data_IF_249767474492
#
_entry.id   IF_249767474492
#
_cell.length_a   1.000
_cell.length_b   1.000
_cell.length_c   1.000
_cell.angle_alpha   90.00
_cell.angle_beta   90.00
_cell.angle_gamma   90.00
#
_symmetry.space_group_name_H-M   'P 1'
#
loop_
_entity.id
_entity.type
_entity.pdbx_description
1 polymer ?
#
# COMPACT_ATOMS: atom_id res chain seq x y z
N UNK A 1 -7.84 24.27 -8.89
CA UNK A 1 -6.41 23.94 -7.93
C UNK A 1 -5.17 23.90 -8.41
N UNK A 2 -4.87 22.03 -9.69
CA UNK A 2 -3.82 21.81 -10.27
C UNK A 2 -3.49 23.18 -10.66
N UNK A 3 -3.92 23.82 -11.83
CA UNK A 3 -3.27 25.20 -11.94
C UNK A 3 -2.86 26.25 -11.44
N UNK A 4 -3.82 26.70 -10.59
CA UNK A 4 -3.13 27.83 -9.76
C UNK A 4 -1.76 27.24 -9.10
N UNK A 5 -1.34 25.71 -7.80
CA UNK A 5 -0.32 25.31 -7.82
C UNK A 5 0.96 25.78 -8.74
N UNK A 6 0.46 25.00 -9.66
CA UNK A 6 1.35 25.15 -10.77
C UNK A 6 1.65 26.29 -11.39
N UNK A 7 1.22 27.61 -11.45
CA UNK A 7 1.01 28.92 -11.90
C UNK A 7 2.06 30.21 -10.66
N UNK A 8 1.26 29.57 -9.54
CA UNK A 8 1.84 30.50 -8.62
C UNK A 8 2.38 29.78 -7.25
N UNK A 9 2.91 28.50 -7.41
CA UNK A 9 3.56 27.42 -5.91
C UNK A 9 5.26 27.95 -6.10
N UNK A 10 5.28 27.89 -5.00
CA UNK A 10 6.48 28.26 -4.18
C UNK A 10 7.67 27.01 -4.73
N UNK A 11 7.49 26.18 -5.51
CA UNK A 11 8.15 25.67 -6.72
C UNK A 11 8.08 25.61 -7.79
N UNK A 12 9.36 26.61 -8.33
CA UNK A 12 9.20 26.69 -9.86
C UNK A 12 9.25 25.59 -10.94
N UNK A 13 8.52 25.33 -11.82
CA UNK A 13 8.59 24.48 -12.50
C UNK A 13 7.88 23.43 -12.71
N UNK A 14 7.22 23.39 -11.81
CA UNK A 14 5.98 22.10 -11.36
C UNK A 14 5.14 22.33 -12.70
N UNK A 15 4.57 21.57 -13.52
CA UNK A 15 3.09 21.35 -14.21
C UNK A 15 1.94 20.85 -13.89
N UNK A 16 0.84 21.55 -13.81
CA UNK A 16 -0.61 21.18 -13.35
C UNK A 16 -0.58 19.55 -13.56
N UNK A 17 0.47 18.72 -14.22
CA UNK A 17 0.30 17.15 -13.96
C UNK A 17 1.38 17.05 -13.07
N UNK A 18 2.25 17.42 -12.51
CA UNK A 18 2.59 17.17 -11.05
C UNK A 18 2.09 17.00 -9.87
N UNK A 19 0.91 17.98 -9.93
CA UNK A 19 -0.51 17.97 -9.48
C UNK A 19 -1.80 17.45 -9.22
N UNK A 20 -1.37 16.41 -10.21
CA UNK A 20 -1.96 15.08 -10.69
C UNK A 20 -1.95 13.65 -9.78
N UNK A 21 -3.06 13.17 -9.14
CA UNK A 21 -2.72 11.96 -8.46
C UNK A 21 -2.66 10.69 -9.28
N UNK A 22 -3.35 10.98 -10.75
CA UNK A 22 -3.43 10.08 -11.41
C UNK A 22 -2.36 10.38 -12.83
N UNK A 23 -1.40 11.06 -12.70
CA UNK A 23 -0.45 11.60 -13.09
C UNK A 23 1.34 10.65 -12.87
N UNK A 24 1.46 9.82 -13.51
CA UNK A 24 3.33 9.73 -13.04
C UNK A 24 4.46 10.69 -12.21
N UNK A 25 4.20 11.78 -12.92
CA UNK A 25 4.63 12.79 -12.14
C UNK A 25 4.05 13.28 -11.21
N UNK A 26 2.99 13.52 -10.50
CA UNK A 26 2.30 13.93 -9.87
C UNK A 26 1.92 12.73 -8.20
N UNK A 27 2.01 11.52 -8.80
CA UNK A 27 1.28 10.47 -7.85
C UNK A 27 1.82 10.23 -6.74
N UNK A 28 2.11 10.17 -5.91
CA UNK A 28 2.68 8.94 -4.66
C UNK A 28 3.73 7.88 -5.15
N UNK A 29 4.72 7.74 -4.94
CA UNK A 29 5.12 6.25 -5.92
C UNK A 29 5.03 5.19 -4.72
N UNK A 30 4.94 5.32 -3.64
CA UNK A 30 4.25 4.29 -2.50
C UNK A 30 3.02 3.50 -2.42
N UNK A 31 1.83 4.37 -2.75
CA UNK A 31 0.46 4.48 -3.12
C UNK A 31 0.36 4.59 -4.79
N UNK A 32 1.07 4.67 -5.63
CA UNK A 32 0.68 4.75 -7.06
C UNK A 32 -0.49 5.90 -7.25
N UNK A 33 -0.67 7.18 -5.92
CA UNK A 33 -1.71 7.76 -6.23
C UNK A 33 -3.38 7.47 -5.32
N UNK A 34 -2.69 6.57 -4.91
CA UNK A 34 -4.40 5.50 -4.23
C UNK A 34 -4.23 6.36 -3.13
N UNK A 35 -3.70 7.11 -2.05
CA UNK A 35 -3.73 7.71 -0.90
C UNK A 35 -3.63 6.59 0.28
N UNK A 36 -3.73 5.32 -0.04
CA UNK A 36 -4.02 3.91 0.79
C UNK A 36 -3.23 2.98 0.01
N UNK A 37 -2.70 2.17 1.39
CA UNK A 37 -1.90 0.97 0.77
C UNK A 37 -3.07 -0.54 1.43
N UNK A 38 -2.88 -0.78 0.53
CA UNK A 38 -3.24 -2.70 0.48
C UNK A 38 -2.17 -3.85 1.31
N UNK A 39 -2.48 -4.25 2.54
CA UNK A 39 -1.43 -5.09 2.93
C UNK A 39 -2.40 -6.31 3.41
N UNK A 40 -2.26 -7.44 3.80
CA UNK A 40 -2.71 -8.92 4.48
C UNK A 40 -2.66 -8.09 5.87
N UNK A 41 -3.67 -8.45 6.65
CA UNK A 41 -3.37 -8.89 8.23
C UNK A 41 -3.02 -9.73 8.90
N UNK A 42 -1.98 -9.92 9.05
CA UNK A 42 -1.10 -11.06 9.97
C UNK A 42 -2.41 -11.74 11.05
N UNK A 43 -3.54 -10.69 12.14
CA UNK A 43 -4.25 -11.25 12.49
C UNK A 43 -5.26 -12.07 12.11
N UNK A 44 -6.03 -11.34 10.86
CA UNK A 44 -6.78 -12.34 10.33
C UNK A 44 -6.40 -13.18 9.75
N UNK A 45 -4.51 -13.68 9.00
CA UNK A 45 -4.39 -14.67 8.30
C UNK A 45 -4.03 -15.71 9.34
N UNK A 46 -3.61 -16.06 10.41
CA UNK A 46 -3.24 -16.29 11.43
C UNK A 46 -4.14 -17.01 12.72
N UNK A 47 -4.56 -18.31 12.44
CA UNK A 47 -4.76 -18.39 14.21
C UNK A 47 -3.83 -19.23 15.01
N UNK A 48 -3.41 -17.91 16.14
CA UNK A 48 -2.17 -18.17 16.58
C UNK A 48 -2.28 -19.61 17.76
N UNK A 49 -3.44 -20.20 18.16
CA UNK A 49 -3.74 -21.21 18.80
C UNK A 49 -3.44 -22.49 18.27
N UNK A 50 -3.09 -22.88 16.85
CA UNK A 50 -2.82 -23.84 16.23
C UNK A 50 -1.47 -23.57 15.85
N UNK A 51 -1.30 -24.88 15.59
CA UNK A 51 0.50 -25.13 15.06
C UNK A 51 0.01 -25.20 13.69
N UNK A 52 1.11 -24.99 13.31
CA UNK A 52 1.72 -25.01 11.54
C UNK A 52 0.72 -26.80 10.52
N UNK A 53 0.73 -27.69 11.38
CA UNK A 53 0.32 -29.03 10.83
C UNK A 53 -0.97 -29.20 11.35
N UNK A 54 -1.65 -28.17 11.98
CA UNK A 54 -3.12 -27.80 12.26
C UNK A 54 -3.53 -26.82 11.27
N UNK A 55 -2.88 -26.33 10.65
CA UNK A 55 -3.26 -25.31 9.73
C UNK A 55 -3.71 -24.03 10.25
N UNK A 56 -2.75 -23.90 11.03
CA UNK A 56 -2.87 -22.22 11.55
C UNK A 56 -2.55 -20.95 10.53
N UNK A 57 -2.40 -20.95 9.29
CA UNK A 57 -2.42 -20.32 8.37
C UNK A 57 -3.64 -20.22 8.03
N UNK A 58 -4.52 -19.31 7.86
CA UNK A 58 -6.18 -19.36 7.08
C UNK A 58 -6.43 -19.19 5.88
N UNK A 59 -5.13 -19.10 4.60
CA UNK A 59 -5.52 -18.86 3.71
C UNK A 59 -5.45 -19.79 2.83
N UNK A 60 -6.43 -20.11 1.88
CA UNK A 60 -6.57 -21.09 1.19
C UNK A 60 -5.59 -21.89 0.49
N UNK A 61 -4.99 -20.89 0.15
CA UNK A 61 -3.29 -21.42 -0.76
C UNK A 61 -2.68 -22.43 0.14
N UNK A 62 -2.95 -22.29 1.83
CA UNK A 62 -2.18 -23.21 2.67
C UNK A 62 -2.90 -24.23 3.31
N UNK A 63 -4.14 -24.74 3.15
CA UNK A 63 -5.32 -25.62 3.56
C UNK A 63 -4.14 -26.94 3.66
N UNK A 64 -4.55 -27.28 4.51
CA UNK A 64 -3.77 -28.73 5.11
C UNK A 64 -3.98 -29.53 3.46
N UNK A 65 -2.68 -29.97 3.62
CA UNK A 65 -2.60 -31.57 2.20
C UNK A 65 -2.34 -30.64 1.20
N UNK A 66 -2.53 -28.92 0.88
CA UNK A 66 -2.60 -28.92 0.11
C UNK A 66 -0.60 -28.43 -0.31
N UNK A 67 -0.16 -27.63 -1.16
CA UNK A 67 1.29 -27.48 -1.87
C UNK A 67 2.43 -26.55 -0.59
N UNK A 68 1.15 -25.48 -1.12
CA UNK A 68 2.12 -24.51 -0.03
C UNK A 68 1.69 -24.81 1.62
N UNK A 69 0.97 -25.41 2.17
CA UNK A 69 1.33 -26.11 3.21
C UNK A 69 2.66 -27.29 3.33
N UNK A 70 2.34 -28.21 2.34
CA UNK A 70 3.09 -28.89 2.64
C UNK A 70 4.97 -28.29 2.53
N UNK A 71 4.96 -27.18 1.53
CA UNK A 71 6.11 -26.11 1.53
C UNK A 71 6.70 -25.73 2.74
N UNK A 72 5.90 -25.36 3.63
CA UNK A 72 5.52 -24.82 4.87
C UNK A 72 6.38 -25.61 5.80
N UNK A 73 5.48 -26.90 5.79
CA UNK A 73 6.31 -27.67 6.65
C UNK A 73 7.30 -28.41 6.55
N UNK A 74 7.68 -28.92 5.14
CA UNK A 74 9.06 -29.42 4.72
C UNK A 74 9.87 -28.15 5.05
N UNK A 75 9.80 -27.20 4.86
CA UNK A 75 11.05 -25.79 5.35
C UNK A 75 11.91 -25.74 6.42
N UNK A 76 11.82 -27.18 7.03
CA UNK A 76 12.32 -27.27 8.69
C UNK A 76 12.72 -25.87 8.99
N UNK A 77 12.25 -24.94 8.90
CA UNK A 77 12.48 -23.49 9.32
C UNK A 77 12.03 -23.31 11.04
N UNK A 78 10.88 -24.16 11.23
CA UNK A 78 9.94 -23.85 12.51
C UNK A 78 9.58 -25.00 13.06
N UNK A 79 9.43 -25.06 14.07
CA UNK A 79 8.43 -26.12 14.72
C UNK A 79 6.99 -26.43 14.25
N UNK A 80 6.82 -27.45 13.70
CA UNK A 80 5.29 -27.87 13.04
C UNK A 80 4.51 -28.32 13.95
N UNK A 81 4.47 -28.58 15.42
CA UNK A 81 3.82 -28.86 15.77
C UNK A 81 3.26 -28.06 17.50
N UNK A 82 4.25 -26.98 17.68
CA UNK A 82 3.71 -26.28 18.45
C UNK A 82 3.15 -25.31 17.85
N UNK A 83 2.07 -24.60 19.17
CA UNK A 83 1.02 -23.39 18.58
C UNK A 83 2.00 -21.93 18.65
N UNK A 84 1.38 -21.15 16.78
CA UNK A 84 1.58 -20.10 17.12
C UNK A 84 2.21 -18.84 18.19
N UNK A 85 1.03 -19.13 18.77
CA UNK A 85 1.04 -18.54 20.31
C UNK A 85 2.24 -18.34 21.08
N UNK A 86 3.04 -19.95 21.03
CA UNK A 86 4.52 -19.75 22.06
C UNK A 86 6.39 -19.62 20.90
N UNK A 87 5.08 -18.87 19.52
CA UNK A 87 6.94 -18.65 18.50
C UNK A 87 7.50 -17.59 19.28
N UNK A 88 8.39 -17.66 19.00
CA UNK A 88 9.13 -15.88 19.48
C UNK A 88 8.53 -15.30 18.06
N UNK A 89 8.74 -13.91 18.99
CA UNK A 89 8.43 -12.36 17.78
C UNK A 89 9.26 -12.53 16.43
N UNK A 90 11.16 -13.38 16.47
CA UNK A 90 11.59 -13.33 15.52
C UNK A 90 11.15 -14.44 14.29
N UNK A 91 10.86 -15.88 15.30
CA UNK A 91 9.99 -16.72 14.08
C UNK A 91 8.65 -16.40 13.26
N UNK A 92 7.72 -15.55 14.15
CA UNK A 92 6.41 -15.24 13.91
C UNK A 92 6.35 -14.26 12.24
N UNK A 93 8.23 -13.33 12.72
CA UNK A 93 8.53 -12.45 11.59
C UNK A 93 9.00 -12.61 10.65
N UNK A 94 9.30 -14.12 10.87
CA UNK A 94 10.26 -14.96 9.45
C UNK A 94 9.43 -15.51 8.66
N UNK A 95 8.07 -15.97 9.67
CA UNK A 95 7.29 -17.14 8.90
C UNK A 95 6.31 -15.88 7.53
N UNK A 96 6.10 -14.56 8.60
CA UNK A 96 5.27 -13.85 7.93
C UNK A 96 5.69 -12.92 6.81
N UNK A 97 7.05 -12.46 7.15
CA UNK A 97 7.57 -11.54 6.05
C UNK A 97 9.15 -11.79 5.47
N UNK A 98 9.77 -12.88 6.11
CA UNK A 98 11.21 -13.38 5.14
C UNK A 98 11.21 -13.30 3.43
N UNK A 99 12.10 -12.66 3.21
CA UNK A 99 12.56 -11.90 1.91
C UNK A 99 13.71 -12.72 1.84
N UNK A 100 13.59 -13.90 0.41
CA UNK A 100 14.70 -14.30 0.21
C UNK A 100 15.64 -15.16 0.89
N UNK A 101 14.94 -16.25 2.35
CA UNK A 101 16.05 -16.70 2.90
C UNK A 101 16.09 -18.01 2.30
N UNK A 102 17.10 -18.49 1.93
CA UNK A 102 17.85 -20.26 1.16
C UNK A 102 17.67 -20.66 2.11
N UNK A 103 17.20 -22.23 1.74
CA UNK A 103 17.04 -23.02 2.95
C UNK A 103 17.49 -24.08 1.36
N UNK A 104 18.20 -24.94 2.34
CA UNK A 104 18.95 -26.33 2.22
C UNK A 104 17.69 -27.59 1.96
N UNK A 105 17.39 -28.39 1.06
CA UNK A 105 16.61 -29.33 0.72
C UNK A 105 17.20 -30.52 0.76
N UNK A 106 16.98 -31.47 1.47
CA UNK A 106 17.58 -33.06 0.93
C UNK A 106 16.63 -33.60 -0.54
N UNK A 107 17.10 -34.03 -1.60
CA UNK A 107 15.95 -35.22 -2.32
C UNK A 107 16.73 -36.17 -2.42
N UNK A 108 16.78 -37.65 -2.25
CA UNK A 108 17.55 -38.57 -2.40
C UNK A 108 18.88 -38.36 -2.08
N UNK A 109 20.01 -38.85 -2.89
CA UNK A 109 21.29 -38.39 -1.94
C UNK A 109 21.90 -36.79 -2.69
N UNK A 110 21.07 -36.10 -3.37
CA UNK A 110 21.67 -34.88 -3.25
C UNK A 110 21.36 -33.52 -2.64
N UNK A 111 21.19 -32.67 -2.41
CA UNK A 111 20.97 -31.44 -1.82
C UNK A 111 20.28 -30.17 -2.78
N UNK A 112 19.84 -29.64 -2.60
CA UNK A 112 19.77 -27.99 -3.75
C UNK A 112 18.90 -26.95 -2.63
N UNK A 113 19.63 -25.62 -3.11
CA UNK A 113 18.85 -24.57 -2.61
C UNK A 113 17.73 -23.91 -2.90
N UNK A 114 16.82 -24.08 -2.17
CA UNK A 114 15.25 -23.48 -2.58
C UNK A 114 15.00 -21.89 -1.37
N UNK A 115 14.39 -20.84 -2.18
CA UNK A 115 14.48 -19.61 -1.03
C UNK A 115 13.31 -19.58 -0.42
N UNK A 116 12.78 -19.47 0.56
CA UNK A 116 11.77 -19.34 1.37
C UNK A 116 11.30 -18.01 1.23
N UNK A 117 10.36 -18.00 1.10
CA UNK A 117 9.22 -16.11 0.98
C UNK A 117 8.19 -16.49 2.46
N UNK A 118 8.46 -15.33 2.89
CA UNK A 118 7.16 -15.21 4.09
C UNK A 118 5.98 -15.36 3.71
N UNK A 119 4.66 -16.19 4.68
CA UNK A 119 3.61 -16.42 4.11
C UNK A 119 2.95 -14.81 3.28
N UNK A 120 3.09 -13.58 4.27
CA UNK A 120 2.53 -12.04 4.10
C UNK A 120 3.03 -12.01 2.72
N UNK A 121 4.50 -11.99 2.72
CA UNK A 121 5.33 -11.20 1.03
C UNK A 121 4.83 -11.76 0.01
N UNK A 122 4.36 -13.92 0.24
CA UNK A 122 4.07 -14.59 -0.96
C UNK A 122 3.08 -14.23 -1.52
N UNK A 123 1.97 -13.86 -0.90
CA UNK A 123 0.56 -13.26 -0.88
C UNK A 123 0.42 -12.02 -1.55
N UNK A 124 0.87 -11.15 -0.79
CA UNK A 124 1.12 -9.59 -1.29
C UNK A 124 1.45 -10.24 -3.25
N UNK A 125 2.59 -10.38 -2.97
CA UNK A 125 3.21 -10.50 -4.45
C UNK A 125 2.35 -11.36 -5.09
N UNK A 126 1.24 -12.18 -4.85
CA UNK A 126 0.31 -12.95 -5.70
C UNK A 126 -1.05 -12.41 -5.85
N UNK A 127 -1.46 -11.66 -5.18
CA UNK A 127 -2.62 -11.25 -5.25
C UNK A 127 -3.12 -9.82 -5.12
N UNK A 128 -1.56 -8.61 -4.58
CA UNK A 128 -1.91 -7.37 -4.66
C UNK A 128 -0.87 -6.33 -5.42
N UNK A 129 0.41 -7.16 -5.83
CA UNK A 129 1.24 -6.82 -6.83
C UNK A 129 1.59 -7.14 -7.74
N UNK A 130 0.13 -8.57 -8.27
CA UNK A 130 0.29 -8.36 -9.82
C UNK A 130 -0.71 -7.77 -10.14
N UNK A 131 -1.17 -7.80 -11.88
CA UNK A 131 -1.85 -7.54 -12.21
C UNK A 131 -3.12 -7.96 -11.82
N UNK A 132 -3.88 -7.52 -10.81
CA UNK A 132 -5.37 -8.46 -10.68
C UNK A 132 -6.10 -8.93 -11.73
N UNK A 133 -6.10 -8.56 -12.98
CA UNK A 133 -6.92 -9.10 -14.38
C UNK A 133 -6.42 -10.62 -14.72
N UNK A 134 -5.47 -10.58 -14.20
CA UNK A 134 -4.65 -12.12 -14.51
C UNK A 134 -4.93 -13.42 -13.58
N UNK A 135 -5.81 -12.71 -12.50
CA UNK A 135 -6.10 -13.88 -11.79
C UNK A 135 -7.93 -14.40 -11.53
N UNK A 136 -8.07 -15.51 -11.47
CA UNK A 136 -9.24 -15.95 -11.48
C UNK A 136 -10.18 -15.73 -10.51
N UNK A 137 -11.32 -15.12 -10.50
CA UNK A 137 -12.53 -14.12 -9.54
C UNK A 137 -12.32 -14.73 -7.96
N UNK A 138 -12.63 -16.12 -8.31
CA UNK A 138 -12.91 -17.03 -6.86
C UNK A 138 -11.53 -16.82 -5.73
N UNK A 139 -10.56 -16.88 -6.43
CA UNK A 139 -8.99 -16.69 -5.95
C UNK A 139 -8.81 -15.33 -5.23
N UNK A 140 -9.54 -14.55 -5.92
CA UNK A 140 -9.48 -12.96 -5.56
C UNK A 140 -10.56 -13.07 -4.72
N UNK A 141 -11.22 -13.15 -4.40
CA UNK A 141 -12.14 -12.96 -3.33
C UNK A 141 -11.82 -13.68 -2.18
N UNK A 142 -11.23 -14.76 -2.28
CA UNK A 142 -10.70 -15.59 -1.25
C UNK A 142 -9.56 -15.09 -0.42
N UNK A 143 -8.45 -13.63 -1.31
CA UNK A 143 -8.38 -12.91 -0.37
C UNK A 143 -8.27 -11.55 0.05
N UNK A 144 -10.00 -11.31 -0.37
CA UNK A 144 -10.38 -9.78 -0.11
C UNK A 144 -10.46 -10.26 1.80
N UNK A 145 -10.63 -11.00 2.51
CA UNK A 145 -11.03 -11.19 4.19
C UNK A 145 -10.02 -10.76 4.81
N UNK A 146 -8.80 -11.19 3.87
CA UNK A 146 -7.13 -10.77 5.02
C UNK A 146 -6.74 -9.54 4.68
N UNK A 147 -7.87 -8.91 3.28
CA UNK A 147 -6.75 -7.34 3.32
C UNK A 147 -7.66 -6.43 4.46
N UNK A 148 -6.20 -5.41 4.66
CA UNK A 148 -6.47 -4.50 5.04
C UNK A 148 -6.00 -2.95 4.67
N UNK A 149 -6.33 -1.74 4.47
CA UNK A 149 -6.82 -0.76 4.18
C UNK A 149 -5.84 0.13 5.20
N UNK A 150 -4.58 0.93 4.87
CA UNK A 150 -4.52 1.60 5.75
C UNK A 150 -3.59 2.82 4.82
N UNK A 151 -3.91 3.53 5.58
CA UNK A 151 -3.51 5.37 5.17
C UNK A 151 -1.63 5.11 4.78
N UNK A 152 -1.58 5.88 3.60
CA UNK A 152 -0.15 5.71 2.98
C UNK A 152 0.64 6.71 3.89
N UNK A 153 0.99 6.16 5.08
CA UNK A 153 2.80 6.34 5.37
C UNK A 153 3.54 7.64 4.81
N UNK A 154 3.92 7.49 3.32
CA UNK A 154 4.57 8.53 2.91
C UNK A 154 3.84 9.53 2.42
N UNK A 155 2.46 9.70 1.95
CA UNK A 155 1.72 10.95 1.46
C UNK A 155 0.87 11.05 2.18
N UNK A 156 0.41 10.12 3.23
CA UNK A 156 -0.41 10.73 4.76
C UNK A 156 -1.78 10.93 3.54
N UNK A 157 -2.67 9.83 3.33
CA UNK A 157 -3.55 9.91 2.44
C UNK A 157 -3.59 10.96 1.12
N UNK A 158 -2.99 11.81 1.08
CA UNK A 158 -2.90 13.31 0.27
C UNK A 158 -2.30 12.67 -1.46
N UNK A 159 -2.50 11.92 -1.85
CA UNK A 159 -2.15 10.44 -2.73
C UNK A 159 -0.88 11.15 -4.11
N UNK A 160 -0.45 12.54 -3.18
CA UNK A 160 0.74 13.18 -4.02
C UNK A 160 2.35 12.79 -3.29
N UNK A 161 2.70 13.21 -5.05
CA UNK A 161 4.48 13.23 -4.42
C UNK A 161 4.78 14.25 -3.28
N UNK A 162 6.33 13.71 -3.00
CA UNK A 162 6.45 15.05 -1.96
C UNK A 162 7.24 15.93 -2.76
N UNK A 163 7.05 16.16 -3.63
CA UNK A 163 7.37 17.66 -4.65
C UNK A 163 6.54 18.09 -4.32
N UNK A 164 5.35 17.69 -4.90
CA UNK A 164 3.89 18.96 -5.37
C UNK A 164 3.42 19.10 -4.17
N UNK A 165 3.75 18.04 -3.02
CA UNK A 165 3.10 18.05 -1.55
C UNK A 165 3.86 19.18 -1.04
N UNK A 166 5.15 20.16 -1.39
CA UNK A 166 5.85 20.92 -0.39
C UNK A 166 5.75 22.15 -0.77
N UNK A 167 5.02 22.22 -2.35
CA UNK A 167 4.81 23.63 -3.10
C UNK A 167 3.59 24.32 -1.99
N UNK A 168 3.51 25.08 -2.08
CA UNK A 168 2.74 26.41 -1.25
C UNK A 168 2.35 27.47 -1.94
N UNK A 169 1.35 27.91 -2.10
CA UNK A 169 0.55 28.92 -2.59
C UNK A 169 0.16 29.63 -1.36
N UNK A 170 0.30 31.25 -0.86
CA UNK A 170 -0.35 31.27 0.18
C UNK A 170 0.70 30.64 1.66
N UNK A 171 1.07 30.42 1.50
CA UNK A 171 1.49 29.26 2.94
C UNK A 171 0.95 27.94 3.51
N UNK A 172 0.16 27.44 2.16
CA UNK A 172 -0.76 26.61 1.94
C UNK A 172 -0.19 25.45 0.94
N UNK A 173 -0.13 23.98 1.37
CA UNK A 173 0.36 22.84 0.23
C UNK A 173 -1.22 22.93 -0.36
N UNK A 174 -0.92 22.00 -1.53
CA UNK A 174 -2.16 21.53 -2.11
C UNK A 174 -3.41 20.66 -1.09
N UNK A 175 -2.76 19.57 -0.27
CA UNK A 175 -3.25 18.60 0.33
C UNK A 175 -4.16 19.73 1.74
N UNK A 176 -3.33 20.71 2.07
CA UNK A 176 -4.19 21.11 2.59
C UNK A 176 -5.12 22.27 2.66
N UNK A 177 -5.04 22.25 1.21
CA UNK A 177 -6.08 23.29 0.28
C UNK A 177 -7.35 21.91 0.23
N UNK A 178 -7.12 20.93 -0.50
CA UNK A 178 -8.16 20.13 -0.64
C UNK A 178 -8.90 19.35 0.18
N UNK A 179 -8.52 19.68 1.43
CA UNK A 179 -9.08 18.99 2.72
C UNK A 179 -10.19 19.74 3.10
N UNK A 180 -10.08 21.62 3.07
CA UNK A 180 -11.07 22.31 3.30
C UNK A 180 -12.42 21.92 2.89
N UNK A 181 -13.28 22.75 4.28
CA UNK A 181 -14.66 23.08 3.33
C UNK A 181 -15.12 23.87 2.04
N UNK A 182 -15.94 23.90 1.14
CA UNK A 182 -16.00 24.80 0.56
C UNK A 182 -15.71 25.84 0.70
N UNK A 183 -16.48 26.43 1.86
CA UNK A 183 -16.93 27.78 2.34
C UNK A 183 -15.38 28.14 2.60
N UNK A 184 -14.43 27.47 3.67
CA UNK A 184 -13.17 28.07 3.82
C UNK A 184 -12.89 27.70 2.56
N UNK A 185 -12.07 27.04 1.40
CA UNK A 185 -11.80 26.80 0.11
C UNK A 185 -12.18 28.56 -0.38
N UNK A 186 -13.31 29.11 -0.83
CA UNK A 186 -13.18 30.03 -0.79
C UNK A 186 -13.33 31.60 -0.21
N UNK A 187 -13.53 31.36 1.12
CA UNK A 187 -12.29 32.30 1.25
C UNK A 187 -10.80 32.82 1.92
N UNK A 188 -10.10 31.20 1.59
CA UNK A 188 -9.09 30.60 1.12
C UNK A 188 -8.48 31.48 0.11
N UNK A 189 -9.53 30.84 -1.46
CA UNK A 189 -9.20 31.67 -2.98
C UNK A 189 -9.34 33.20 -2.93
N UNK A 190 -10.25 33.81 -1.64
CA UNK A 190 -10.59 35.45 -1.81
C UNK A 190 -8.80 35.99 -1.35
N UNK A 191 -8.01 35.28 -0.56
CA UNK A 191 -6.75 35.85 -0.32
C UNK A 191 -5.55 35.69 -0.91
N UNK A 192 -5.81 34.98 -1.88
CA UNK A 192 -4.48 34.47 -2.75
C UNK A 192 -4.36 36.10 -3.69
N UNK A 193 -3.43 36.57 -4.20
CA UNK A 193 -3.05 37.98 -5.29
C UNK A 193 -2.35 37.32 -6.28
N UNK A 194 -2.12 38.10 -7.28
CA UNK A 194 -1.31 38.32 -8.30
C UNK A 194 -1.85 38.58 -9.61
N UNK A 195 -1.08 38.79 -10.64
CA UNK A 195 -1.59 38.68 -12.13
C UNK A 195 -2.08 37.59 -12.75
N UNK A 196 -1.14 36.79 -11.88
CA UNK A 196 -1.37 35.26 -12.87
C UNK A 196 -1.98 34.37 -12.37
N UNK A 197 -2.43 34.64 -10.42
CA UNK A 197 -3.38 34.11 -9.99
C UNK A 197 -4.92 34.41 -10.50
N UNK A 198 -5.40 36.05 -10.54
CA UNK A 198 -6.52 36.66 -10.15
C UNK A 198 -7.39 35.71 -11.49
N UNK A 199 -7.06 35.66 -12.79
CA UNK A 199 -8.01 34.78 -13.85
C UNK A 199 -8.52 33.08 -12.96
N UNK A 200 -7.86 32.87 -12.75
CA UNK A 200 -7.66 31.83 -12.36
C UNK A 200 -8.33 31.25 -10.32
N UNK A 201 -8.53 32.08 -10.03
CA UNK A 201 -9.41 32.63 -8.61
C UNK A 201 -10.69 32.88 -8.52
N UNK A 202 -10.57 34.27 -10.11
CA UNK A 202 -12.16 34.44 -10.37
C UNK A 202 -13.25 33.02 -10.92
N UNK A 203 -12.11 32.58 -11.85
CA UNK A 203 -13.32 31.02 -12.12
C UNK A 203 -13.09 30.10 -11.13
N UNK A 204 -12.65 30.37 -10.02
CA UNK A 204 -12.72 29.05 -9.47
C UNK A 204 -13.84 29.31 -8.34
N UNK A 205 -14.06 30.28 -7.87
CA UNK A 205 -14.81 31.32 -6.95
C UNK A 205 -16.32 31.18 -7.33
N UNK A 206 -16.35 31.35 -9.08
CA UNK A 206 -17.76 31.51 -9.54
C UNK A 206 -18.28 30.16 -10.10
N UNK A 207 -17.20 29.41 -9.77
CA UNK A 207 -17.59 27.67 -9.76
C UNK A 207 -18.62 26.78 -8.50
N UNK A 208 -17.55 28.22 -6.94
CA UNK A 208 -18.24 27.66 -6.25
C UNK A 208 -19.43 28.60 -5.77
N UNK A 209 -19.56 29.44 -6.46
CA UNK A 209 -21.15 30.34 -5.94
C UNK A 209 -22.35 29.66 -6.33
N UNK A 210 -22.31 28.25 -7.34
CA UNK A 210 -23.10 27.48 -7.93
C UNK A 210 -23.65 26.61 -7.21
#
# INVERSE_FOLDING_TARGET
LRMLFSRCGSVPGLLSSHFSFNHPEGMCPACKGLGRRISIDPNLLLDRRKSLKEGAVLHPDYRIGGWNWRELLGSELFDNDTPLEKFADQELNTLLYARSLPIIKKHGAGTYSKVWEGVVQKLERLYINRDSEELPRERRESCLRFLVYEECSQCQGRRLNKVALSSRVQGYGIGDVVERELVELDAWLATVRGEVAEPLVRKMRGILSH
#
